data_IF_179904099950
#
_entry.id   IF_179904099950
#
_cell.length_a   1.000
_cell.length_b   1.000
_cell.length_c   1.000
_cell.angle_alpha   90.00
_cell.angle_beta   90.00
_cell.angle_gamma   90.00
#
_symmetry.space_group_name_H-M   'P 1'
#
loop_
_entity.id
_entity.type
_entity.pdbx_description
1 polymer ?
#
# COMPACT_ATOMS: atom_id res chain seq x y z
N UNK A 1 -3.89 8.91 -2.14
CA UNK A 1 -4.30 9.80 -2.82
C UNK A 1 -4.94 10.41 -1.92
N UNK A 2 -5.49 9.54 -0.34
CA UNK A 2 -5.96 10.92 0.51
C UNK A 2 -4.75 11.41 1.78
N UNK A 3 -5.18 12.23 2.66
CA UNK A 3 -3.93 12.55 4.05
C UNK A 3 -4.54 11.05 4.50
N UNK A 4 -3.35 10.64 5.43
CA UNK A 4 -2.91 9.56 6.24
C UNK A 4 -4.31 10.02 7.55
N UNK A 5 -4.46 11.25 7.48
CA UNK A 5 -4.72 12.14 8.70
C UNK A 5 -6.70 12.48 8.56
N UNK A 6 -7.21 11.66 7.88
CA UNK A 6 -8.64 12.27 7.60
C UNK A 6 -9.10 11.56 8.80
N UNK A 7 -8.72 10.58 9.94
CA UNK A 7 -9.37 10.14 11.17
C UNK A 7 -11.16 9.61 10.57
N UNK A 8 -11.59 10.02 11.60
CA UNK A 8 -13.12 9.67 11.15
C UNK A 8 -13.76 9.91 9.53
N UNK A 9 -13.41 11.17 8.76
CA UNK A 9 -13.80 11.21 7.74
C UNK A 9 -13.38 9.98 6.79
N UNK A 10 -13.26 9.01 7.20
CA UNK A 10 -12.91 7.92 6.34
C UNK A 10 -14.44 7.04 6.57
N UNK A 11 -15.47 7.14 7.65
CA UNK A 11 -16.71 6.88 7.59
C UNK A 11 -17.53 7.64 6.28
N UNK A 12 -16.93 8.32 6.06
CA UNK A 12 -17.55 9.57 4.96
C UNK A 12 -17.95 8.89 3.44
N UNK A 13 -19.14 8.29 3.13
CA UNK A 13 -18.97 7.52 1.59
C UNK A 13 -18.45 8.70 0.81
N UNK A 14 -18.42 10.12 0.99
CA UNK A 14 -18.39 11.44 -0.03
C UNK A 14 -16.64 11.60 -0.07
N UNK A 15 -16.21 10.86 1.03
CA UNK A 15 -14.71 10.89 1.07
C UNK A 15 -13.97 9.68 -0.02
N UNK A 16 -14.61 8.67 0.77
CA UNK A 16 -14.21 7.71 0.02
C UNK A 16 -14.94 7.24 -1.73
N UNK A 17 -15.80 7.93 -2.25
CA UNK A 17 -16.55 8.07 -3.65
C UNK A 17 -15.38 9.11 -4.15
N UNK A 18 -14.93 10.64 -3.69
CA UNK A 18 -13.74 11.14 -4.12
C UNK A 18 -12.50 10.84 -4.28
N UNK A 19 -12.16 9.95 -3.26
CA UNK A 19 -11.29 8.87 -2.83
C UNK A 19 -10.64 8.39 -4.42
N UNK A 20 -11.66 7.19 -4.78
CA UNK A 20 -11.82 6.42 -6.58
C UNK A 20 -11.79 7.13 -7.22
N UNK A 21 -12.43 8.60 -7.44
CA UNK A 21 -13.05 9.50 -8.26
C UNK A 21 -11.14 9.95 -8.72
N UNK A 22 -10.63 10.12 -7.98
CA UNK A 22 -9.39 10.93 -7.96
C UNK A 22 -8.12 10.00 -8.14
N UNK A 23 -8.56 8.68 -8.09
CA UNK A 23 -7.92 7.47 -8.21
C UNK A 23 -7.64 7.39 -9.40
N UNK A 24 -8.96 7.11 -10.50
CA UNK A 24 -9.43 6.63 -11.38
C UNK A 24 -9.06 8.18 -12.39
N UNK A 25 -9.05 9.49 -12.10
CA UNK A 25 -8.64 10.51 -12.92
C UNK A 25 -6.96 10.16 -13.25
N UNK A 26 -6.60 10.08 -12.12
CA UNK A 26 -4.68 9.81 -11.92
C UNK A 26 -4.37 8.95 -13.61
N UNK A 27 -5.00 7.53 -12.68
CA UNK A 27 -5.09 6.25 -13.84
C UNK A 27 -5.24 6.90 -15.66
N UNK A 28 -5.91 7.52 -15.25
CA UNK A 28 -6.41 8.29 -16.81
C UNK A 28 -5.38 9.27 -17.78
N UNK A 29 -4.60 10.20 -16.49
CA UNK A 29 -4.17 11.17 -17.07
C UNK A 29 -2.68 11.03 -17.02
N UNK A 30 -2.74 9.77 -16.48
CA UNK A 30 -1.16 9.00 -16.58
C UNK A 30 -1.14 7.92 -17.79
N UNK A 31 -2.10 7.61 -18.27
CA UNK A 31 -2.27 6.17 -19.35
C UNK A 31 -1.24 6.36 -20.64
N UNK A 32 -0.51 7.56 -20.44
CA UNK A 32 0.54 7.57 -22.09
C UNK A 32 2.25 7.63 -21.23
N UNK A 33 2.25 7.23 -19.98
CA UNK A 33 3.25 7.00 -19.36
C UNK A 33 3.46 5.48 -19.16
N UNK A 34 4.65 5.16 -19.82
CA UNK A 34 5.21 3.69 -19.58
C UNK A 34 5.81 4.15 -17.81
N UNK A 35 5.42 4.46 -16.91
CA UNK A 35 5.59 4.15 -15.45
C UNK A 35 5.01 3.37 -14.79
N UNK A 36 5.35 2.47 -13.90
CA UNK A 36 4.91 1.93 -12.82
C UNK A 36 4.38 2.22 -12.04
N UNK A 37 3.06 3.34 -11.50
CA UNK A 37 2.71 3.90 -10.53
C UNK A 37 1.91 3.27 -9.44
N UNK A 38 2.68 3.47 -7.95
CA UNK A 38 2.09 3.13 -7.03
C UNK A 38 1.52 4.28 -6.02
N UNK A 39 0.12 4.28 -5.60
CA UNK A 39 -0.19 4.97 -4.20
C UNK A 39 -1.51 4.39 -3.67
N UNK A 40 -1.45 5.64 -2.43
CA UNK A 40 -2.45 4.93 -1.22
C UNK A 40 -3.74 5.41 -1.19
N UNK A 41 -4.65 4.72 -1.24
CA UNK A 41 -5.76 5.08 -1.40
C UNK A 41 -7.09 4.15 -0.91
N UNK A 42 -7.65 4.36 0.22
CA UNK A 42 -8.75 3.82 1.12
C UNK A 42 -10.10 3.13 0.34
N UNK A 43 -9.86 2.02 0.07
CA UNK A 43 -10.92 1.82 -1.15
C UNK A 43 -12.21 0.45 0.15
N UNK A 44 -13.21 0.42 -0.61
CA UNK A 44 -14.24 -0.42 -0.18
C UNK A 44 -14.20 -2.25 -0.62
N UNK A 45 -14.21 -3.11 -0.04
CA UNK A 45 -14.22 -4.50 -0.42
C UNK A 45 -15.22 -5.14 0.14
N UNK A 46 -16.27 -5.02 -0.83
CA UNK A 46 -17.70 -5.89 0.20
C UNK A 46 -17.97 -4.76 0.82
N UNK A 47 -18.27 -4.88 1.64
CA UNK A 47 -18.55 -3.98 3.34
C UNK A 47 -17.63 -3.56 4.13
N UNK A 48 -16.18 -4.42 3.86
CA UNK A 48 -15.09 -3.71 4.25
C UNK A 48 -14.27 -2.69 3.89
N UNK A 49 -13.78 -1.64 5.06
CA UNK A 49 -12.95 -0.62 4.35
C UNK A 49 -11.62 -0.71 4.20
N UNK A 50 -10.31 -0.94 3.17
CA UNK A 50 -9.19 -1.13 3.52
C UNK A 50 -8.39 0.23 3.21
N UNK A 51 -6.95 -0.21 3.77
CA UNK A 51 -6.34 1.35 3.47
C UNK A 51 -5.20 -0.16 2.55
N UNK A 52 -4.83 1.01 0.99
CA UNK A 52 -4.50 -0.22 -0.06
C UNK A 52 -3.88 0.69 -0.29
N UNK A 53 -2.70 0.00 -1.08
CA UNK A 53 -1.72 0.54 -2.79
C UNK A 53 -2.41 -0.05 -3.35
N UNK A 54 -2.40 0.88 -4.10
CA UNK A 54 -2.72 0.60 -5.48
C UNK A 54 -1.65 0.80 -6.83
N UNK A 55 -1.87 -0.34 -7.96
CA UNK A 55 -0.49 -0.50 -8.49
C UNK A 55 -1.20 -0.11 -9.92
N UNK A 56 -1.00 0.90 -10.96
CA UNK A 56 -1.24 1.21 -11.98
C UNK A 56 -0.52 1.33 -12.94
N UNK A 57 -0.05 1.28 -14.05
CA UNK A 57 0.68 1.62 -15.65
C UNK A 57 -0.09 1.75 -17.19
N UNK A 58 0.11 2.59 -17.45
CA UNK A 58 -0.22 2.78 -19.15
C UNK A 58 -1.67 2.92 -19.15
N UNK A 59 -2.73 3.47 -18.14
CA UNK A 59 -4.03 3.78 -17.86
C UNK A 59 -4.60 2.21 -17.69
N UNK A 60 -3.94 1.32 -16.62
CA UNK A 60 -4.47 0.28 -15.96
C UNK A 60 -3.98 0.13 -14.91
N UNK A 61 -4.99 -0.51 -13.70
CA UNK A 61 -4.64 -0.95 -13.13
C UNK A 61 -4.36 -2.24 -12.62
N UNK A 62 -3.23 -2.84 -12.16
CA UNK A 62 -2.77 -3.98 -12.34
C UNK A 62 -3.47 -4.96 -11.22
N UNK A 63 -3.28 -4.22 -10.00
CA UNK A 63 -3.78 -4.70 -8.46
C UNK A 63 -3.63 -3.81 -7.42
N UNK A 64 -4.62 -4.63 -6.54
CA UNK A 64 -4.65 -3.72 -5.13
C UNK A 64 -3.81 -4.55 -4.13
N UNK A 65 -2.86 -4.07 -3.22
CA UNK A 65 -2.48 -4.72 -1.99
C UNK A 65 -3.25 -4.03 -0.89
N UNK A 66 -3.48 -4.62 -0.05
CA UNK A 66 -4.23 -4.33 0.98
C UNK A 66 -2.97 -4.40 2.43
N UNK A 67 -3.06 -3.27 3.04
CA UNK A 67 -2.44 -3.22 4.40
C UNK A 67 -2.73 -4.74 4.91
N UNK A 68 -1.52 -5.31 5.63
CA UNK A 68 -1.55 -6.61 6.42
C UNK A 68 -2.03 -6.02 7.83
N UNK A 69 -0.89 -5.37 8.56
CA UNK A 69 -0.84 -4.57 10.07
C UNK A 69 -1.43 -3.19 10.24
N UNK A 70 -2.30 -3.16 11.18
CA UNK A 70 -3.24 -2.57 11.70
C UNK A 70 -2.57 -1.61 12.51
N UNK A 71 -1.93 -0.68 12.68
CA UNK A 71 -1.34 0.33 14.42
C UNK A 71 -2.68 0.73 14.49
N UNK A 72 -2.72 0.40 16.20
CA UNK A 72 -3.63 1.13 17.30
C UNK A 72 -2.99 1.37 18.29
N UNK A 73 -1.90 2.03 18.40
CA UNK A 73 -1.07 2.06 19.63
C UNK A 73 -0.47 3.80 19.65
N UNK A 74 -0.53 4.74 20.43
CA UNK A 74 -0.19 6.11 20.56
C UNK A 74 -1.10 6.80 19.62
N UNK A 75 -0.75 7.81 18.77
CA UNK A 75 -1.72 8.49 17.59
C UNK A 75 -2.07 7.53 16.86
N UNK A 76 -1.73 6.19 16.36
CA UNK A 76 -2.32 5.55 14.82
C UNK A 76 -3.49 4.46 15.61
N UNK A 77 -4.60 4.54 14.80
CA UNK A 77 -5.92 4.10 15.06
C UNK A 77 -6.54 3.56 13.73
N UNK A 78 -5.56 3.03 13.22
CA UNK A 78 -6.17 2.67 11.89
C UNK A 78 -7.15 1.32 12.09
N UNK A 79 -7.56 0.48 13.25
CA UNK A 79 -8.38 -0.77 13.70
C UNK A 79 -9.66 -0.23 13.30
N UNK A 80 -9.75 1.49 13.95
CA UNK A 80 -11.08 2.08 14.18
C UNK A 80 -11.66 1.86 12.91
N UNK A 81 -10.92 1.94 11.98
CA UNK A 81 -11.43 2.39 10.07
C UNK A 81 -11.64 0.78 9.03
N UNK A 82 -10.25 0.32 8.98
CA UNK A 82 -9.56 -0.33 8.52
C UNK A 82 -9.66 -1.83 8.61
N UNK A 83 -9.77 -2.62 7.61
CA UNK A 83 -9.59 -4.02 7.54
C UNK A 83 -8.55 -4.76 7.12
N UNK A 84 -7.94 -5.57 8.23
CA UNK A 84 -6.57 -6.16 7.78
C UNK A 84 -6.85 -7.26 7.06
N UNK A 85 -5.42 -7.36 5.85
CA UNK A 85 -5.47 -7.96 4.59
C UNK A 85 -6.41 -9.70 5.20
N UNK A 86 -5.56 -9.75 6.35
CA UNK A 86 -5.79 -11.77 6.54
C UNK A 86 -7.71 -11.16 6.76
N UNK A 87 -8.27 -10.73 7.23
CA UNK A 87 -9.63 -10.32 7.25
C UNK A 87 -10.32 -10.30 6.12
N UNK A 88 -9.66 -10.22 4.98
CA UNK A 88 -10.73 -10.21 3.60
C UNK A 88 -11.15 -11.33 3.33
N UNK A 89 -12.60 -11.18 2.47
CA UNK A 89 -13.46 -12.08 1.76
C UNK A 89 -13.09 -12.70 0.90
N UNK A 90 -12.59 -11.14 -0.26
CA UNK A 90 -12.19 -11.15 -0.87
C UNK A 90 -11.12 -11.32 -1.57
N UNK A 91 -10.79 -12.25 -3.09
CA UNK A 91 -9.52 -11.62 -3.82
C UNK A 91 -9.52 -10.72 -4.87
N UNK A 92 -10.38 -10.20 -5.37
CA UNK A 92 -10.79 -9.52 -6.39
C UNK A 92 -11.58 -8.10 -5.82
N UNK A 93 -11.29 -7.09 -5.92
CA UNK A 93 -11.76 -5.86 -6.21
C UNK A 93 -12.77 -5.12 -7.33
N UNK A 94 -13.73 -4.29 -7.41
CA UNK A 94 -13.98 -3.62 -8.44
C UNK A 94 -13.75 -2.36 -8.21
N UNK A 95 -13.13 -1.34 -9.01
CA UNK A 95 -12.51 -0.20 -9.07
C UNK A 95 -13.05 0.45 -10.17
N UNK A 96 -13.99 1.79 -9.88
CA UNK A 96 -15.02 2.34 -10.94
C UNK A 96 -15.81 1.11 -11.65
N UNK A 97 -15.22 0.18 -12.95
CA UNK A 97 -16.07 -0.32 -13.76
C UNK A 97 -15.12 -1.99 -13.82
N UNK A 98 -14.15 -1.95 -13.17
CA UNK A 98 -13.19 -2.63 -13.94
C UNK A 98 -12.73 -3.27 -12.28
N UNK A 99 -12.72 -4.91 -12.60
CA UNK A 99 -12.21 -6.14 -11.33
C UNK A 99 -10.80 -6.40 -11.60
N UNK A 100 -10.26 -6.03 -10.28
CA UNK A 100 -8.43 -6.15 -10.52
C UNK A 100 -8.51 -7.33 -9.29
N UNK A 101 -7.01 -7.61 -8.88
CA UNK A 101 -6.76 -8.31 -8.21
C UNK A 101 -6.93 -8.17 -6.87
N UNK A 102 -6.83 -8.39 -5.43
CA UNK A 102 -6.91 -7.83 -4.46
C UNK A 102 -6.35 -8.79 -3.33
N UNK A 103 -4.47 -8.66 -3.23
CA UNK A 103 -3.94 -9.78 -2.29
C UNK A 103 -2.92 -9.00 -1.73
N UNK A 104 -2.12 -9.08 -0.53
CA UNK A 104 -0.98 -9.24 0.37
C UNK A 104 0.20 -9.16 -0.62
N UNK A 105 0.19 -10.40 -1.11
CA UNK A 105 1.19 -10.87 -1.74
C UNK A 105 1.13 -10.92 -3.24
N UNK A 106 0.96 -9.92 -3.89
CA UNK A 106 0.65 -9.41 -5.72
C UNK A 106 2.73 -9.18 -5.71
N UNK A 107 2.97 -9.72 -6.81
CA UNK A 107 4.21 -9.23 -7.66
C UNK A 107 3.51 -8.92 -9.25
N UNK A 108 4.07 -8.00 -9.22
CA UNK A 108 4.19 -7.06 -10.72
C UNK A 108 5.52 -7.08 -11.03
N UNK A 109 5.21 -7.75 -12.83
CA UNK A 109 7.02 -8.51 -13.21
C UNK A 109 7.11 -7.25 -14.16
N UNK A 110 8.17 -7.05 -14.42
CA UNK A 110 8.28 -5.98 -15.17
C UNK A 110 9.96 -6.81 -15.56
N UNK A 111 9.66 -7.52 -17.40
CA UNK A 111 11.18 -7.83 -17.17
C UNK A 111 11.76 -8.96 -16.41
N UNK A 112 12.97 -8.61 -15.84
CA UNK A 112 14.20 -9.10 -14.52
C UNK A 112 13.60 -8.76 -13.36
N UNK A 113 12.63 -7.93 -13.12
CA UNK A 113 11.74 -6.88 -12.04
C UNK A 113 10.92 -7.50 -11.39
N UNK A 114 10.80 -7.87 -10.52
CA UNK A 114 9.50 -8.30 -9.56
C UNK A 114 9.71 -7.19 -8.62
N UNK A 115 8.38 -6.51 -8.21
CA UNK A 115 7.83 -5.60 -7.35
C UNK A 115 6.85 -6.40 -6.38
N UNK A 116 7.35 -6.12 -5.34
CA UNK A 116 6.61 -6.41 -4.18
C UNK A 116 6.18 -5.17 -3.71
N UNK A 117 4.61 -5.08 -3.05
CA UNK A 117 4.71 -4.08 -2.17
C UNK A 117 3.67 -4.63 -0.81
N UNK A 118 4.31 -3.66 0.03
CA UNK A 118 3.89 -3.17 1.57
C UNK A 118 3.87 -2.28 1.93
N UNK A 119 2.89 -1.87 3.06
CA UNK A 119 2.47 -0.60 3.52
C UNK A 119 2.77 -0.57 4.71
N UNK A 120 3.74 0.70 5.06
CA UNK A 120 4.43 1.11 6.32
C UNK A 120 4.59 0.59 7.86
N UNK A 121 3.71 0.24 8.36
CA UNK A 121 3.63 -1.01 9.64
C UNK A 121 4.08 -2.31 9.66
N UNK A 122 3.65 -2.74 7.95
CA UNK A 122 4.03 -4.08 7.62
C UNK A 122 5.55 -4.28 8.34
N UNK A 123 6.23 -3.32 7.77
CA UNK A 123 7.95 -3.26 8.02
C UNK A 123 7.83 -3.96 9.29
N UNK A 124 7.32 -3.29 10.32
CA UNK A 124 8.01 -3.21 11.63
C UNK A 124 7.53 -4.57 12.60
N UNK A 125 6.71 -5.48 11.88
CA UNK A 125 6.42 -6.83 12.22
C UNK A 125 7.57 -7.55 12.40
N UNK A 126 7.83 -9.33 12.98
CA UNK A 126 8.45 -9.71 12.98
C UNK A 126 8.82 -10.57 11.93
N UNK A 127 7.78 -10.64 11.30
CA UNK A 127 7.39 -11.10 9.99
C UNK A 127 7.14 -10.40 8.84
N UNK A 128 7.32 -9.47 8.30
CA UNK A 128 6.86 -8.20 7.24
C UNK A 128 6.30 -9.39 6.29
N UNK A 129 5.35 -8.90 5.28
CA UNK A 129 5.06 -9.32 4.04
C UNK A 129 6.58 -9.36 2.80
N UNK A 130 7.07 -8.22 2.92
CA UNK A 130 8.00 -8.63 1.86
C UNK A 130 9.01 -9.64 2.16
N UNK A 131 8.94 -10.30 3.27
CA UNK A 131 9.71 -12.08 3.99
C UNK A 131 9.06 -13.08 2.68
N UNK A 132 8.15 -13.15 2.67
CA UNK A 132 7.18 -13.76 2.00
C UNK A 132 7.14 -13.64 0.47
N UNK A 133 7.00 -11.78 -0.06
CA UNK A 133 7.22 -11.77 -1.49
C UNK A 133 8.68 -12.15 -1.64
N UNK A 134 9.82 -11.79 -1.51
CA UNK A 134 10.97 -12.07 -1.19
C UNK A 134 11.26 -13.94 -1.92
N UNK A 135 10.84 -14.91 -1.10
CA UNK A 135 10.50 -16.17 -0.70
C UNK A 135 9.91 -16.34 -2.45
N UNK A 136 8.78 -15.37 -2.50
CA UNK A 136 8.43 -15.68 -3.98
C UNK A 136 8.93 -15.02 -5.38
N UNK A 137 10.34 -14.63 -5.01
CA UNK A 137 11.08 -13.85 -5.95
C UNK A 137 10.81 -12.47 -6.25
N UNK A 138 10.46 -11.84 -5.05
CA UNK A 138 10.45 -10.21 -5.42
C UNK A 138 11.55 -9.41 -5.33
N UNK A 139 12.19 -8.87 -6.44
CA UNK A 139 13.82 -8.50 -6.01
C UNK A 139 13.56 -7.02 -5.85
N UNK A 140 12.55 -6.27 -5.92
CA UNK A 140 12.72 -4.88 -5.44
C UNK A 140 11.21 -4.55 -4.94
N UNK A 141 11.77 -3.84 -3.37
CA UNK A 141 9.91 -3.90 -2.27
C UNK A 141 9.93 -2.71 -2.41
N UNK A 142 8.63 -2.13 -2.40
CA UNK A 142 8.22 -0.47 -2.32
C UNK A 142 7.08 -0.64 -0.84
N UNK A 143 7.85 0.34 -0.22
CA UNK A 143 7.00 0.54 1.05
C UNK A 143 6.16 1.80 1.45
N UNK A 144 4.87 1.88 0.83
CA UNK A 144 4.03 3.50 1.22
C UNK A 144 3.89 4.09 2.51
N UNK A 145 4.75 4.71 3.05
CA UNK A 145 4.61 5.25 4.66
C UNK A 145 4.05 6.28 4.94
N UNK A 146 3.48 6.67 5.91
CA UNK A 146 2.96 8.17 6.71
C UNK A 146 3.26 7.74 8.05
N UNK A 147 4.76 7.93 8.10
CA UNK A 147 5.55 7.36 9.67
C UNK A 147 5.61 8.61 10.15
N UNK A 148 5.34 8.76 11.40
CA UNK A 148 5.62 9.73 12.59
C UNK A 148 7.42 10.72 12.22
N UNK A 149 7.59 11.77 12.96
CA UNK A 149 9.21 11.81 12.66
C UNK A 149 9.31 11.87 14.22
N UNK A 150 9.63 11.30 15.21
CA UNK A 150 10.24 10.80 16.35
C UNK A 150 11.67 11.33 16.62
N UNK A 151 12.52 12.06 17.55
CA UNK A 151 13.77 11.43 17.94
C UNK A 151 14.29 10.78 17.88
N UNK A 152 15.70 10.48 17.23
CA UNK A 152 16.45 8.88 16.82
C UNK A 152 15.46 7.96 16.03
N UNK A 153 14.47 8.01 15.73
CA UNK A 153 13.60 6.97 14.91
C UNK A 153 14.11 6.83 13.83
N UNK A 154 14.61 8.00 12.91
CA UNK A 154 15.21 8.18 11.78
C UNK A 154 16.45 7.22 11.75
N UNK A 155 17.03 7.21 12.58
CA UNK A 155 18.87 5.53 12.66
C UNK A 155 18.01 4.36 12.37
N UNK A 156 17.09 4.11 13.13
CA UNK A 156 15.91 2.95 13.77
C UNK A 156 15.55 2.71 12.47
N UNK A 157 15.10 3.51 12.08
CA UNK A 157 13.92 2.80 10.92
C UNK A 157 15.17 2.70 9.76
N UNK A 158 16.11 3.22 9.29
CA UNK A 158 17.17 3.16 8.66
C UNK A 158 17.96 1.62 8.10
N UNK A 159 18.07 1.67 9.40
CA UNK A 159 18.61 0.06 10.10
C UNK A 159 17.55 -1.09 9.64
N UNK A 160 16.34 -0.46 10.16
CA UNK A 160 15.24 -1.40 9.70
C UNK A 160 15.12 -2.01 8.22
N UNK A 161 15.37 -1.01 7.80
CA UNK A 161 15.12 -0.70 6.07
C UNK A 161 16.05 -1.54 5.44
N UNK A 162 17.59 -1.06 5.94
CA UNK A 162 18.91 -2.06 5.27
C UNK A 162 18.83 -3.30 5.66
N UNK A 163 18.34 -3.89 7.16
CA UNK A 163 18.28 -5.35 7.24
C UNK A 163 17.48 -5.98 6.75
N UNK A 164 16.11 -5.32 6.35
CA UNK A 164 15.06 -6.15 5.31
C UNK A 164 15.59 -6.44 4.18
N UNK A 165 16.02 -5.00 3.29
CA UNK A 165 16.91 -5.23 2.21
C UNK A 165 17.62 -6.26 1.82
N UNK A 166 18.64 -6.36 2.90
CA UNK A 166 19.97 -7.34 3.01
C UNK A 166 19.28 -8.81 3.37
N UNK A 167 17.92 -8.92 3.94
CA UNK A 167 17.53 -10.22 4.23
C UNK A 167 16.90 -11.01 2.75
N UNK A 168 15.96 -10.11 2.52
CA UNK A 168 15.34 -10.24 1.34
C UNK A 168 16.13 -10.33 -0.13
N UNK A 169 17.26 -9.97 -0.18
CA UNK A 169 18.69 -9.96 -0.85
C UNK A 169 17.60 -8.71 -2.08
N UNK A 170 16.69 -8.23 -1.82
CA UNK A 170 16.05 -7.42 -3.00
C UNK A 170 16.14 -6.02 -2.44
N UNK A 171 15.85 -4.83 -3.41
CA UNK A 171 16.03 -3.43 -3.75
C UNK A 171 14.65 -3.37 -2.40
N UNK A 172 14.83 -2.12 -1.39
CA UNK A 172 13.77 -1.86 -0.65
C UNK A 172 13.95 -0.28 -0.95
N UNK A 173 13.06 0.09 -0.91
CA UNK A 173 12.65 1.64 -1.53
C UNK A 173 10.95 2.00 -0.26
N UNK A 174 11.49 2.70 0.31
CA UNK A 174 10.87 3.33 1.44
C UNK A 174 10.23 4.59 0.94
N UNK A 175 8.78 5.05 0.70
CA UNK A 175 8.20 6.70 0.04
C UNK A 175 7.49 6.77 1.64
N UNK A 176 8.14 7.88 1.90
CA UNK A 176 7.36 8.68 3.17
C UNK A 176 6.68 9.53 2.24
N UNK A 177 5.33 10.02 3.01
CA UNK A 177 4.21 10.92 2.67
C UNK A 177 5.07 12.49 3.29
N UNK A 178 5.21 12.99 2.51
CA UNK A 178 5.89 14.26 2.51
C UNK A 178 4.68 15.21 3.40
N UNK A 179 5.42 16.56 3.63
CA UNK A 179 4.70 17.71 3.50
C UNK A 179 3.89 18.18 2.55
N UNK A 180 1.96 17.83 2.99
CA UNK A 180 1.24 18.29 1.96
C UNK A 180 0.54 19.18 2.53
#
# INVERSE_FOLDING_TARGET
VTSYTCMDLFSQETLLRNAEKALLDLVNNTADLDLLTIVGCPLVSGSQLINAAVAFQRGEILGVVPKSYLPSYKEFQEERWFTASSHLQQSMITIGNREVPLDCYLIFEYDEVRVGIEICEDLWVPIPPSSELAMQGANLIFNLSASNELIGKHAYLRSLICQQSARCIAGYVYASAGFG
#
